data_IF_726505243007
#
_entry.id   IF_726505243007
#
_cell.length_a   1.000
_cell.length_b   1.000
_cell.length_c   1.000
_cell.angle_alpha   90.00
_cell.angle_beta   90.00
_cell.angle_gamma   90.00
#
_symmetry.space_group_name_H-M   'P 1'
#
loop_
_entity.id
_entity.type
_entity.pdbx_description
1 polymer ?
#
# COMPACT_ATOMS: atom_id res chain seq x y z
N UNK A 1 35.75 -27.63 4.69
CA UNK A 1 35.57 -26.54 4.87
C UNK A 1 35.09 -25.65 3.23
N UNK A 2 33.80 -25.49 2.89
CA UNK A 2 32.61 -24.83 4.17
C UNK A 2 32.55 -23.41 3.32
N UNK A 3 31.40 -23.21 2.49
CA UNK A 3 30.90 -22.43 1.69
C UNK A 3 30.46 -22.30 0.61
N UNK A 4 29.53 -22.81 -0.16
CA UNK A 4 29.18 -22.91 -1.57
C UNK A 4 29.27 -21.23 -1.33
N UNK A 5 30.13 -20.90 -2.14
CA UNK A 5 29.70 -19.34 -2.98
C UNK A 5 28.22 -19.05 -3.45
N UNK A 6 27.48 -18.69 -2.42
CA UNK A 6 26.17 -18.71 -3.25
C UNK A 6 25.93 -17.08 -4.61
N UNK A 7 26.13 -17.51 -5.89
CA UNK A 7 26.35 -17.06 -7.00
C UNK A 7 24.46 -16.31 -7.31
N UNK A 8 24.67 -15.32 -6.68
CA UNK A 8 23.59 -14.59 -6.92
C UNK A 8 23.69 -13.85 -8.83
N UNK A 9 22.85 -14.51 -9.61
CA UNK A 9 22.57 -13.95 -10.62
C UNK A 9 22.21 -12.65 -10.38
N UNK A 10 22.27 -11.82 -11.48
CA UNK A 10 22.50 -10.42 -11.23
C UNK A 10 21.19 -10.42 -12.26
N UNK A 11 20.14 -10.68 -11.82
CA UNK A 11 18.74 -10.76 -12.50
C UNK A 11 17.89 -9.38 -12.31
N UNK A 12 18.58 -8.26 -12.49
CA UNK A 12 17.85 -7.09 -12.46
C UNK A 12 17.90 -5.97 -13.88
N UNK A 13 16.94 -5.19 -13.38
CA UNK A 13 17.01 -4.05 -14.79
C UNK A 13 18.08 -2.85 -14.23
N UNK A 14 18.63 -2.81 -15.11
CA UNK A 14 20.00 -1.06 -14.53
C UNK A 14 19.10 -0.28 -15.02
N UNK A 15 19.22 1.03 -14.52
CA UNK A 15 18.73 2.10 -14.65
C UNK A 15 19.82 3.26 -14.77
N UNK A 16 19.96 4.49 -15.31
CA UNK A 16 20.78 4.96 -15.43
C UNK A 16 20.03 6.58 -15.48
N UNK A 17 19.99 7.23 -14.00
CA UNK A 17 19.79 8.31 -13.92
C UNK A 17 20.56 9.28 -13.46
N UNK A 18 19.76 10.82 -12.77
CA UNK A 18 20.83 11.96 -12.18
C UNK A 18 19.68 11.58 -10.50
N UNK A 19 20.88 12.03 -9.47
CA UNK A 19 20.22 12.69 -8.30
C UNK A 19 19.10 13.81 -8.41
N UNK A 20 18.75 14.59 -9.31
CA UNK A 20 17.63 15.62 -9.39
C UNK A 20 16.66 14.98 -9.96
N UNK A 21 16.80 13.98 -10.85
CA UNK A 21 15.49 13.29 -10.90
C UNK A 21 15.10 12.51 -9.85
N UNK A 22 15.97 11.55 -9.07
CA UNK A 22 15.17 11.17 -7.87
C UNK A 22 14.84 11.71 -6.89
N UNK A 23 15.13 12.63 -6.90
CA UNK A 23 14.61 13.98 -5.74
C UNK A 23 14.10 14.92 -6.30
N UNK A 24 13.12 15.05 -7.30
CA UNK A 24 12.61 15.85 -8.10
C UNK A 24 10.89 16.23 -6.91
N UNK A 25 10.61 14.67 -6.29
CA UNK A 25 9.64 15.18 -5.88
C UNK A 25 10.15 15.10 -4.21
N UNK A 26 9.81 16.33 -3.71
CA UNK A 26 10.13 16.14 -2.14
C UNK A 26 9.35 15.46 -1.69
N UNK A 27 9.65 14.91 -0.23
CA UNK A 27 8.63 14.07 0.77
C UNK A 27 8.91 12.28 0.33
N UNK A 28 9.13 12.45 -0.81
CA UNK A 28 9.38 10.86 -1.28
C UNK A 28 10.33 10.16 -0.59
N UNK A 29 10.02 8.55 -0.79
CA UNK A 29 10.98 7.85 0.02
C UNK A 29 12.52 8.02 -1.01
N UNK A 30 12.34 8.24 -2.37
CA UNK A 30 13.14 8.24 -3.30
C UNK A 30 14.04 9.41 -2.52
N UNK A 31 13.58 10.57 -2.79
CA UNK A 31 13.78 11.90 -2.22
C UNK A 31 14.58 12.21 -1.08
N UNK A 32 14.54 10.76 -0.29
CA UNK A 32 14.90 10.82 0.93
C UNK A 32 16.10 10.00 1.11
N UNK A 33 15.90 8.78 0.48
CA UNK A 33 17.25 8.06 -0.10
C UNK A 33 18.29 8.77 -0.87
N UNK A 34 17.94 9.57 -1.70
CA UNK A 34 18.97 10.29 -2.28
C UNK A 34 19.62 11.54 -2.08
N UNK A 35 18.81 12.41 -1.03
CA UNK A 35 19.30 13.54 -1.03
C UNK A 35 20.31 13.78 -0.27
N UNK A 36 21.30 15.03 -0.56
CA UNK A 36 22.37 15.53 0.18
C UNK A 36 22.57 15.14 1.55
N UNK A 37 23.66 14.50 1.70
CA UNK A 37 23.74 13.89 3.24
C UNK A 37 22.44 12.83 3.79
N UNK A 38 22.17 12.36 3.12
CA UNK A 38 20.99 11.04 3.61
C UNK A 38 22.11 10.06 4.28
N UNK A 39 21.23 9.60 5.42
CA UNK A 39 21.78 8.71 6.18
C UNK A 39 21.62 7.48 5.73
N UNK A 40 20.58 7.07 4.60
CA UNK A 40 20.32 5.77 3.77
C UNK A 40 21.85 4.76 4.15
N UNK A 41 21.52 3.97 4.23
CA UNK A 41 22.58 2.70 4.19
C UNK A 41 22.45 2.17 2.88
N UNK A 42 22.17 3.06 1.71
CA UNK A 42 22.48 2.74 0.41
C UNK A 42 22.81 1.06 -0.27
N UNK A 43 22.91 -0.53 -0.47
CA UNK A 43 23.69 -0.79 -0.78
C UNK A 43 24.34 -0.55 -2.26
N UNK A 44 25.50 -1.10 -2.32
CA UNK A 44 26.13 -0.63 -4.18
C UNK A 44 26.36 -1.84 -4.09
N UNK A 45 26.54 -2.34 -5.64
CA UNK A 45 27.54 -3.27 -6.20
C UNK A 45 28.67 -2.89 -6.58
N UNK A 46 29.51 -3.69 -7.20
CA UNK A 46 31.16 -3.66 -7.24
C UNK A 46 31.50 -2.31 -8.36
N UNK A 47 30.51 -2.30 -9.13
CA UNK A 47 30.36 -0.72 -9.66
C UNK A 47 30.11 0.13 -9.45
N UNK A 48 29.13 0.42 -8.31
CA UNK A 48 28.95 1.51 -7.68
C UNK A 48 27.44 1.82 -7.58
N UNK A 49 26.78 1.11 -8.40
CA UNK A 49 24.98 0.91 -8.75
C UNK A 49 24.83 0.55 -6.88
N UNK A 50 23.69 1.41 -6.97
CA UNK A 50 22.59 1.09 -5.59
C UNK A 50 21.67 0.18 -6.29
N UNK A 51 22.01 -0.48 -5.10
CA UNK A 51 20.49 -1.80 -5.40
C UNK A 51 19.25 -1.61 -4.22
N UNK A 52 18.86 -1.65 -5.41
CA UNK A 52 16.90 -1.46 -4.86
C UNK A 52 16.13 -2.71 -5.02
N UNK A 53 16.01 -3.51 -3.83
CA UNK A 53 15.63 -4.90 -3.76
C UNK A 53 13.71 -4.31 -4.66
N UNK A 54 13.73 -4.20 -5.42
CA UNK A 54 12.12 -3.91 -5.42
C UNK A 54 12.20 -4.05 -7.41
N UNK A 55 11.07 -4.63 -8.05
CA UNK A 55 10.72 -5.05 -9.48
C UNK A 55 11.26 -3.36 -10.31
N UNK A 56 12.48 -3.92 -11.34
CA UNK A 56 12.62 -2.85 -11.65
C UNK A 56 11.69 -2.86 -13.27
N UNK A 57 10.85 -3.28 -13.71
CA UNK A 57 9.72 -3.24 -14.79
C UNK A 57 9.08 -1.96 -14.65
N UNK A 58 7.78 -2.28 -13.00
CA UNK A 58 7.30 -0.82 -12.81
C UNK A 58 8.21 0.03 -12.22
N UNK A 59 9.38 -0.09 -11.68
CA UNK A 59 10.16 1.23 -11.19
C UNK A 59 10.27 2.26 -12.61
N UNK A 60 10.64 1.57 -13.80
CA UNK A 60 10.54 2.21 -14.96
C UNK A 60 9.85 3.36 -15.03
N UNK A 61 8.31 2.62 -15.17
CA UNK A 61 7.19 4.24 -14.86
C UNK A 61 7.49 4.96 -13.80
N UNK A 62 7.82 4.57 -12.96
CA UNK A 62 8.21 6.09 -12.05
C UNK A 62 8.80 6.52 -12.40
N UNK A 63 10.30 6.10 -12.60
CA UNK A 63 11.73 7.01 -13.52
C UNK A 63 10.90 8.10 -14.16
N UNK A 64 10.37 7.40 -15.02
CA UNK A 64 9.99 8.12 -16.49
C UNK A 64 8.58 8.90 -15.83
N UNK A 65 7.95 8.97 -14.93
CA UNK A 65 6.89 10.13 -14.16
C UNK A 65 7.83 11.28 -13.19
N UNK A 66 9.16 10.90 -12.87
CA UNK A 66 10.19 11.88 -12.38
C UNK A 66 10.36 12.38 -12.89
N UNK A 67 10.76 12.04 -14.40
CA UNK A 67 11.45 12.55 -15.54
C UNK A 67 10.82 13.79 -15.86
N UNK A 68 9.55 13.26 -16.25
CA UNK A 68 8.58 14.01 -17.37
C UNK A 68 7.04 14.78 -16.60
N UNK A 69 6.75 14.20 -15.60
CA UNK A 69 5.66 14.22 -14.94
C UNK A 69 4.11 13.70 -15.21
N UNK A 70 4.40 12.71 -16.24
CA UNK A 70 3.05 12.11 -16.65
C UNK A 70 3.57 10.60 -16.57
N UNK A 71 1.91 10.23 -16.34
CA UNK A 71 2.27 8.65 -16.04
C UNK A 71 1.80 7.68 -17.33
N UNK A 72 2.71 7.33 -18.16
CA UNK A 72 2.28 6.56 -19.14
C UNK A 72 3.13 4.52 -18.75
N UNK A 73 1.99 3.60 -18.96
CA UNK A 73 1.99 2.52 -18.58
C UNK A 73 2.05 1.91 -19.93
N UNK A 74 2.29 1.29 -20.47
CA UNK A 74 3.12 0.45 -21.93
C UNK A 74 2.08 -0.72 -21.53
N UNK A 75 1.51 -1.08 -22.97
CA UNK A 75 0.46 -2.22 -23.11
C UNK A 75 0.96 -3.39 -22.18
N UNK A 76 0.76 -4.63 -21.67
CA UNK A 76 0.92 -5.42 -21.12
C UNK A 76 2.07 -5.15 -19.41
N UNK A 77 1.66 -3.87 -19.22
CA UNK A 77 2.30 -3.87 -17.85
C UNK A 77 1.41 -3.73 -17.11
N UNK A 78 0.80 -4.42 -15.74
CA UNK A 78 -0.01 -4.43 -14.99
C UNK A 78 0.06 -2.94 -14.01
N UNK A 79 -1.19 -2.29 -14.35
CA UNK A 79 -1.10 -0.72 -13.27
C UNK A 79 -1.27 -1.42 -12.17
N UNK A 80 -1.37 -2.01 -11.46
CA UNK A 80 -1.27 -2.86 -9.91
C UNK A 80 -0.21 -2.67 -9.41
N UNK A 81 0.61 -3.35 -10.71
CA UNK A 81 2.21 -3.28 -9.98
C UNK A 81 2.57 -1.97 -9.71
N UNK A 82 2.89 -1.39 -10.78
CA UNK A 82 3.13 0.25 -10.75
C UNK A 82 2.42 0.88 -9.45
N UNK A 83 1.48 0.56 -8.96
CA UNK A 83 0.24 0.94 -7.69
C UNK A 83 1.27 0.64 -6.22
N UNK A 84 1.48 -0.46 -6.44
CA UNK A 84 1.99 -0.89 -5.34
C UNK A 84 3.60 -0.11 -5.37
N UNK A 85 4.15 -0.59 -6.27
CA UNK A 85 5.39 0.68 -6.44
C UNK A 85 5.66 1.69 -6.00
N UNK A 86 4.62 2.42 -6.69
CA UNK A 86 4.09 3.85 -5.99
C UNK A 86 3.75 4.36 -4.29
N UNK A 87 3.53 3.03 -3.88
CA UNK A 87 2.74 3.25 -2.38
C UNK A 87 4.38 2.91 -2.00
N UNK A 88 5.13 1.89 -1.87
CA UNK A 88 6.03 1.86 -1.46
C UNK A 88 7.08 3.29 -1.34
N UNK A 89 7.63 4.00 -2.52
CA UNK A 89 8.16 5.43 -2.73
C UNK A 89 7.93 6.11 -2.04
N UNK A 90 6.19 6.55 -1.77
CA UNK A 90 5.39 7.51 -1.15
C UNK A 90 4.91 8.27 -2.01
N UNK A 91 5.06 7.97 -3.89
CA UNK A 91 4.32 8.14 -5.09
C UNK A 91 2.41 8.74 -4.65
N UNK A 92 2.40 9.14 -3.88
CA UNK A 92 0.97 9.85 -3.62
C UNK A 92 -0.07 10.16 -4.74
N UNK A 93 0.71 11.07 -5.63
CA UNK A 93 -0.12 11.54 -7.01
C UNK A 93 -0.34 9.79 -7.99
N UNK A 94 0.75 9.14 -8.02
CA UNK A 94 0.77 8.10 -8.87
C UNK A 94 -0.25 7.10 -8.33
N UNK A 95 0.04 6.75 -6.41
CA UNK A 95 -0.95 5.65 -6.11
C UNK A 95 -2.61 6.29 -6.34
N UNK A 96 -2.68 7.28 -6.11
CA UNK A 96 -4.00 8.14 -6.05
C UNK A 96 -4.45 7.93 -7.36
N UNK A 97 -3.82 8.03 -8.75
CA UNK A 97 -4.26 8.13 -10.23
C UNK A 97 -4.79 6.39 -9.96
N UNK A 98 -3.79 5.40 -9.28
CA UNK A 98 -3.53 3.92 -10.04
C UNK A 98 -4.73 4.08 -8.67
N UNK A 99 -5.06 4.33 -7.58
CA UNK A 99 -6.32 3.73 -6.75
C UNK A 99 -7.28 2.70 -7.22
N UNK A 100 -7.47 1.33 -6.59
CA UNK A 100 -8.75 0.91 -7.31
C UNK A 100 -9.94 1.38 -6.79
N UNK A 101 -10.95 1.84 -7.52
CA UNK A 101 -11.98 2.04 -6.91
C UNK A 101 -12.48 1.57 -5.29
N UNK A 102 -13.06 2.13 -4.45
CA UNK A 102 -13.40 2.36 -3.45
C UNK A 102 -14.21 0.79 -3.46
N UNK A 103 -14.23 -0.14 -2.28
CA UNK A 103 -15.00 -1.26 -2.72
C UNK A 103 -16.45 -0.55 -2.90
N UNK A 104 -17.74 -1.02 -3.69
CA UNK A 104 -19.10 -0.65 -3.68
C UNK A 104 -19.52 -0.84 -2.26
N UNK A 105 -19.62 0.02 -1.89
CA UNK A 105 -20.20 0.44 -0.30
C UNK A 105 -20.70 -0.86 0.82
N UNK A 106 -19.53 -1.57 0.81
CA UNK A 106 -19.91 -2.65 2.23
C UNK A 106 -21.70 -2.69 2.35
N UNK A 107 -21.80 -3.91 1.80
CA UNK A 107 -23.12 -4.24 2.26
C UNK A 107 -23.12 -4.01 3.72
N UNK A 108 -24.01 -3.71 4.43
CA UNK A 108 -23.67 -3.29 5.96
C UNK A 108 -23.53 -4.91 6.46
N UNK A 109 -22.39 -5.20 7.32
CA UNK A 109 -22.14 -6.43 7.19
C UNK A 109 -22.97 -6.70 8.53
N UNK A 110 -24.05 -7.71 8.45
CA UNK A 110 -25.08 -8.17 9.07
C UNK A 110 -24.03 -9.18 10.54
N UNK A 111 -23.04 -9.07 10.75
CA UNK A 111 -22.49 -9.86 11.82
C UNK A 111 -22.47 -9.05 12.92
N UNK A 112 -22.76 -8.34 13.62
CA UNK A 112 -23.10 -7.98 14.88
C UNK A 112 -22.89 -9.25 15.89
N UNK A 113 -21.92 -9.39 16.15
CA UNK A 113 -21.70 -9.73 17.33
C UNK A 113 -21.97 -9.02 18.36
N UNK A 114 -22.97 -8.63 18.93
CA UNK A 114 -22.96 -7.52 19.80
C UNK A 114 -22.65 -8.27 21.27
N UNK A 115 -21.92 -8.10 21.53
CA UNK A 115 -21.26 -8.89 23.01
C UNK A 115 -22.25 -8.26 24.10
N UNK A 116 -23.45 -8.04 24.13
CA UNK A 116 -24.32 -7.76 24.72
C UNK A 116 -24.24 -7.76 26.65
N UNK A 117 -23.25 -7.14 26.97
CA UNK A 117 -22.90 -7.22 28.69
C UNK A 117 -24.42 -6.89 29.54
N UNK A 118 -24.84 -7.89 30.10
CA UNK A 118 -25.87 -7.90 31.12
C UNK A 118 -25.18 -6.88 32.02
N UNK A 119 -25.75 -5.29 32.06
CA UNK A 119 -25.81 -4.68 33.08
C UNK A 119 -27.22 -5.02 33.95
N UNK A 120 -27.47 -5.50 34.73
CA UNK A 120 -28.12 -5.95 35.45
C UNK A 120 -29.34 -5.23 35.75
N UNK A 121 -30.51 -5.47 35.30
CA UNK A 121 -31.86 -4.19 36.36
C UNK A 121 -33.02 -5.43 35.98
N UNK A 122 -33.39 -6.00 37.27
CA UNK A 122 -34.70 -6.33 37.17
C UNK A 122 -35.19 -5.36 37.71
N UNK A 123 -36.78 -4.82 37.37
CA UNK A 123 -37.49 -4.35 38.06
C UNK A 123 -38.59 -5.89 38.07
N UNK A 124 -39.41 -5.28 39.55
CA UNK A 124 -40.46 -6.70 39.25
C UNK A 124 -41.40 -7.19 38.66
N UNK A 125 -42.21 -8.00 38.59
CA UNK A 125 -43.57 -8.25 37.73
C UNK A 125 -44.64 -7.59 38.09
N UNK A 126 -45.53 -6.92 37.42
CA UNK A 126 -46.91 -5.94 37.74
C UNK A 126 -47.72 -7.03 37.00
N UNK A 127 -49.08 -7.55 37.85
CA UNK A 127 -49.76 -8.44 37.20
C UNK A 127 -50.83 -8.11 36.22
N UNK A 128 -51.03 -9.01 35.55
CA UNK A 128 -52.05 -8.91 33.98
C UNK A 128 -52.86 -8.53 34.35
N UNK A 129 -53.36 -7.99 33.38
CA UNK A 129 -54.99 -7.31 33.63
C UNK A 129 -55.36 -8.08 32.73
N UNK A 130 -56.31 -8.92 33.29
CA UNK A 130 -56.88 -9.98 32.75
C UNK A 130 -58.29 -9.27 32.38
N UNK A 131 -58.79 -9.20 30.95
CA UNK A 131 -59.84 -9.08 30.14
C UNK A 131 -60.56 -10.30 29.23
N UNK A 132 -61.60 -10.95 29.85
CA UNK A 132 -62.07 -11.75 28.89
C UNK A 132 -63.50 -11.17 28.62
N UNK A 133 -64.39 -12.09 27.36
CA UNK A 133 -65.18 -11.04 26.41
C UNK A 133 -66.57 -11.54 26.95
N UNK A 134 -67.43 -10.46 26.43
CA UNK A 134 -68.84 -10.71 27.19
C UNK A 134 -69.56 -12.06 25.81
N UNK A 135 -69.91 -12.51 27.19
CA UNK A 135 -71.17 -14.11 26.61
C UNK A 135 -72.09 -13.55 25.41
N UNK A 136 -71.83 -15.26 25.33
CA UNK A 136 -72.56 -15.89 24.13
C UNK A 136 -73.71 -14.94 23.14
#
# INVERSE_FOLDING_TARGET
MGGAQRRWSACGVRFSTTRSTLTSLPGTVLATMFAPGSQFSLHRDTEGAVLIDRDGRYFGVILNFLRHGTLVIDPGLAARGVYEESVFFGLDAIAAALSPPPPPAAAPSTSEFQMLIHVGRRPKPTKPYILHPKAH
#
